data_IF_836664668303
#
_entry.id   IF_836664668303
#
_cell.length_a   1.000
_cell.length_b   1.000
_cell.length_c   1.000
_cell.angle_alpha   90.00
_cell.angle_beta   90.00
_cell.angle_gamma   90.00
#
_symmetry.space_group_name_H-M   'P 1'
#
loop_
_entity.id
_entity.type
_entity.pdbx_description
1 polymer ?
#
# COMPACT_ATOMS: atom_id res chain seq x y z
N UNK A 1 6.73 -2.89 39.81
CA UNK A 1 5.50 -2.98 38.66
C UNK A 1 5.78 -2.10 38.09
N UNK A 2 5.98 -1.92 36.52
CA UNK A 2 5.36 -0.89 35.83
C UNK A 2 4.41 -0.88 35.81
N UNK A 3 3.53 0.34 35.86
CA UNK A 3 2.27 0.60 35.91
C UNK A 3 1.44 0.45 34.36
N UNK A 4 0.09 -0.28 34.28
CA UNK A 4 -0.26 -0.99 33.25
C UNK A 4 -0.80 0.10 32.50
N UNK A 5 0.56 0.33 31.30
CA UNK A 5 0.02 1.22 30.48
C UNK A 5 -0.72 0.88 29.33
N UNK A 6 -2.01 0.82 29.40
CA UNK A 6 -2.90 0.07 28.61
C UNK A 6 -2.86 1.28 27.04
N UNK A 7 -2.16 0.73 26.24
CA UNK A 7 -2.45 0.93 24.82
C UNK A 7 -3.18 1.07 24.22
N UNK A 8 -3.43 2.24 23.19
CA UNK A 8 -5.03 2.01 22.42
C UNK A 8 -4.73 2.40 21.02
N UNK A 9 -5.27 1.84 19.56
CA UNK A 9 -4.70 1.80 18.85
C UNK A 9 -5.17 2.55 18.24
N UNK A 10 -4.80 3.61 17.22
CA UNK A 10 -5.58 4.61 16.68
C UNK A 10 -4.97 4.78 14.66
N UNK A 11 -5.91 5.22 14.13
CA UNK A 11 -5.72 5.19 12.93
C UNK A 11 -6.31 6.74 12.06
N UNK A 12 -6.01 7.22 11.21
CA UNK A 12 -6.94 8.29 10.47
C UNK A 12 -8.01 7.81 9.70
N UNK A 13 -9.15 8.25 10.01
CA UNK A 13 -10.56 7.54 9.20
C UNK A 13 -10.55 7.56 7.93
N UNK A 14 -9.44 6.94 7.04
CA UNK A 14 -9.48 6.70 5.42
C UNK A 14 -9.42 4.99 5.46
N UNK A 15 -9.12 4.67 4.10
CA UNK A 15 -8.49 3.63 3.46
C UNK A 15 -8.73 1.88 4.03
N UNK A 16 -7.76 1.42 5.06
CA UNK A 16 -7.65 0.88 5.95
C UNK A 16 -8.48 0.81 7.34
N UNK A 17 -8.93 1.89 7.29
CA UNK A 17 -9.29 1.74 9.37
C UNK A 17 -9.97 1.31 9.85
N UNK A 18 -10.94 0.56 8.92
CA UNK A 18 -12.12 -0.11 9.07
C UNK A 18 -11.60 -1.23 9.69
N UNK A 19 -10.72 -2.02 8.60
CA UNK A 19 -10.07 -3.51 9.35
C UNK A 19 -9.20 -3.08 10.42
N UNK A 20 -8.27 -1.91 10.42
CA UNK A 20 -7.41 -1.79 11.49
C UNK A 20 -7.90 -1.87 12.60
N UNK A 21 -9.09 -0.73 12.81
CA UNK A 21 -9.71 -0.88 14.26
C UNK A 21 -10.62 -2.19 14.52
N UNK A 22 -11.43 -2.74 13.42
CA UNK A 22 -12.01 -4.16 13.67
C UNK A 22 -10.66 -5.22 14.24
N UNK A 23 -9.52 -5.24 13.84
CA UNK A 23 -8.09 -6.70 14.31
C UNK A 23 -8.24 -5.66 15.68
N UNK A 24 -7.96 -4.71 15.91
CA UNK A 24 -7.78 -4.00 17.03
C UNK A 24 -8.35 -4.62 18.49
N UNK A 25 -9.84 -4.29 17.90
CA UNK A 25 -10.50 -4.61 18.89
C UNK A 25 -10.86 -6.50 19.14
N UNK A 26 -10.52 -6.89 18.21
CA UNK A 26 -10.09 -9.11 18.12
C UNK A 26 -9.09 -8.76 18.93
N UNK A 27 -8.33 -8.25 19.23
CA UNK A 27 -6.92 -8.68 20.37
C UNK A 27 -6.93 -7.69 21.39
N UNK A 28 -8.04 -6.71 21.60
CA UNK A 28 -8.50 -6.82 22.99
C UNK A 28 -8.27 -5.39 23.15
N UNK A 29 -8.11 -4.13 22.17
CA UNK A 29 -7.06 -3.17 22.12
C UNK A 29 -8.68 -2.25 22.38
N UNK A 30 -8.43 -0.97 23.08
CA UNK A 30 -9.13 0.22 22.87
C UNK A 30 -8.61 0.75 21.62
N UNK A 31 -9.83 1.58 20.99
CA UNK A 31 -9.93 1.76 19.50
C UNK A 31 -10.00 3.06 19.69
N UNK A 32 -9.38 4.24 18.51
CA UNK A 32 -9.52 5.76 18.28
C UNK A 32 -9.67 5.73 16.80
N UNK A 33 -10.81 6.08 15.98
CA UNK A 33 -11.14 6.95 14.55
C UNK A 33 -10.56 7.81 14.55
N UNK A 34 -10.15 8.56 14.04
CA UNK A 34 -9.41 10.19 13.77
C UNK A 34 -10.34 10.38 12.51
N UNK A 35 -11.20 11.36 12.45
CA UNK A 35 -11.91 11.54 11.10
C UNK A 35 -11.68 12.92 10.96
N UNK A 36 -11.68 13.54 9.88
CA UNK A 36 -12.20 14.73 9.37
C UNK A 36 -13.95 14.89 9.53
N UNK A 37 -14.52 16.24 10.01
CA UNK A 37 -15.53 16.22 10.41
C UNK A 37 -16.55 16.29 9.45
N UNK A 38 -17.51 15.20 9.59
CA UNK A 38 -18.60 14.65 8.40
C UNK A 38 -18.16 13.68 8.18
N UNK A 39 -17.05 12.63 8.21
CA UNK A 39 -16.67 11.58 7.46
C UNK A 39 -16.62 10.44 8.30
N UNK A 40 -17.50 10.92 9.72
CA UNK A 40 -17.38 9.66 10.93
C UNK A 40 -18.25 8.57 10.75
N UNK A 41 -19.09 9.24 10.08
CA UNK A 41 -20.22 7.99 10.04
C UNK A 41 -20.12 6.27 9.70
N UNK A 42 -19.48 5.64 8.74
CA UNK A 42 -18.55 4.25 8.69
C UNK A 42 -17.65 3.95 10.09
N UNK A 43 -17.40 4.67 10.93
CA UNK A 43 -16.81 4.25 12.02
C UNK A 43 -17.80 3.93 13.23
N UNK A 44 -18.54 5.16 13.14
CA UNK A 44 -20.22 5.01 13.80
C UNK A 44 -21.16 3.87 13.61
N UNK A 45 -21.63 3.65 12.39
CA UNK A 45 -22.28 2.68 11.91
C UNK A 45 -21.80 1.01 12.00
N UNK A 46 -20.24 0.90 11.79
CA UNK A 46 -19.72 -0.53 12.15
C UNK A 46 -19.13 -0.68 13.18
N UNK A 47 -19.31 0.07 14.30
CA UNK A 47 -18.89 0.47 15.83
C UNK A 47 -17.78 -0.42 15.99
N UNK A 48 -16.30 -0.14 14.79
CA UNK A 48 -15.00 -0.18 15.17
C UNK A 48 -14.22 0.72 16.33
N UNK A 49 -14.91 2.12 15.93
CA UNK A 49 -14.14 2.63 17.06
C UNK A 49 -14.98 2.89 18.42
N UNK A 50 -14.18 3.06 19.41
CA UNK A 50 -14.40 2.95 21.06
C UNK A 50 -14.39 4.96 21.29
N UNK A 51 -13.29 5.39 20.28
CA UNK A 51 -13.41 7.09 19.90
C UNK A 51 -13.42 7.64 19.01
N UNK A 52 -13.83 8.23 18.57
CA UNK A 52 -13.52 9.18 17.17
C UNK A 52 -13.48 10.77 17.64
N UNK A 53 -11.77 10.89 17.42
CA UNK A 53 -11.29 12.42 17.34
C UNK A 53 -11.84 13.06 16.14
N UNK A 54 -12.77 14.16 16.36
CA UNK A 54 -12.49 14.71 14.84
C UNK A 54 -12.16 16.05 14.71
N UNK A 55 -11.39 16.18 13.23
CA UNK A 55 -10.21 17.56 12.58
C UNK A 55 -11.32 18.17 11.80
N UNK A 56 -10.87 19.58 11.82
CA UNK A 56 -11.36 20.31 10.38
C UNK A 56 -11.12 19.51 9.06
N UNK A 57 -9.48 19.31 9.26
CA UNK A 57 -8.85 19.12 8.22
C UNK A 57 -7.23 18.02 8.46
N UNK A 58 -6.85 17.39 7.58
CA UNK A 58 -5.36 16.44 7.96
C UNK A 58 -4.76 17.26 8.37
N UNK A 59 -4.52 18.44 7.92
CA UNK A 59 -3.36 19.73 8.04
C UNK A 59 -3.26 19.87 9.78
N UNK A 60 -4.47 19.99 10.42
CA UNK A 60 -4.59 20.01 12.01
C UNK A 60 -4.29 19.44 12.66
N UNK A 61 -3.89 17.49 11.82
CA UNK A 61 -3.20 16.74 13.01
C UNK A 61 -2.52 16.62 14.46
N UNK A 62 -1.46 17.79 14.12
CA UNK A 62 -0.81 17.84 15.36
C UNK A 62 -1.57 18.63 16.52
N UNK A 63 -2.69 19.35 16.76
CA UNK A 63 -3.48 19.69 17.55
C UNK A 63 -4.19 18.88 18.32
N UNK A 64 -4.00 17.60 17.85
CA UNK A 64 -4.32 16.25 18.50
C UNK A 64 -3.55 15.50 19.04
N UNK A 65 -2.26 15.62 18.98
CA UNK A 65 -1.22 14.74 19.25
C UNK A 65 -0.83 14.53 20.79
N UNK A 66 -1.47 15.90 21.56
CA UNK A 66 -1.20 15.68 23.19
C UNK A 66 -2.14 14.90 23.78
N UNK A 67 -3.43 14.84 23.32
CA UNK A 67 -4.60 14.14 23.52
C UNK A 67 -4.24 12.24 23.21
N UNK A 68 -3.63 12.42 22.34
CA UNK A 68 -3.43 10.86 21.28
C UNK A 68 -1.90 10.41 22.18
N UNK A 69 -1.22 11.16 22.80
CA UNK A 69 -0.17 11.07 23.92
C UNK A 69 -0.44 10.50 25.31
N UNK A 70 -1.71 11.13 25.74
CA UNK A 70 -2.53 11.39 27.57
C UNK A 70 -3.48 9.52 26.59
N UNK A 71 -3.93 9.38 25.72
CA UNK A 71 -4.74 8.22 25.38
C UNK A 71 -3.77 7.12 25.31
N UNK A 72 -1.93 7.21 25.74
CA UNK A 72 -1.10 6.22 25.25
C UNK A 72 -1.31 5.87 23.64
N UNK A 73 -1.97 6.46 22.64
CA UNK A 73 -2.14 5.92 21.24
C UNK A 73 -1.06 5.63 20.53
N UNK A 74 -1.01 4.32 19.91
CA UNK A 74 -0.55 4.02 18.76
C UNK A 74 -0.79 4.38 17.45
N UNK A 75 -0.49 5.04 16.61
CA UNK A 75 -0.71 5.03 15.44
C UNK A 75 -0.57 4.25 14.33
N UNK A 76 -1.16 3.49 13.46
CA UNK A 76 -1.19 2.28 12.35
C UNK A 76 -1.19 3.09 11.03
N UNK A 77 -0.75 3.32 10.21
CA UNK A 77 -0.19 4.44 9.49
C UNK A 77 -0.80 3.37 7.93
N UNK A 78 -1.44 3.91 7.05
CA UNK A 78 -1.98 3.11 5.73
C UNK A 78 -1.69 4.13 4.98
N UNK A 79 -2.15 4.20 3.25
CA UNK A 79 -1.75 4.82 2.42
C UNK A 79 -2.10 5.92 2.60
N UNK A 80 -3.64 6.41 2.83
CA UNK A 80 -3.94 8.31 3.01
C UNK A 80 -3.68 8.69 4.14
N UNK A 81 -2.84 7.73 5.34
CA UNK A 81 -2.20 8.58 5.88
C UNK A 81 -0.71 9.51 5.92
N UNK A 82 0.07 8.71 5.22
CA UNK A 82 1.27 9.17 4.11
C UNK A 82 1.06 10.08 3.21
N UNK A 83 0.06 9.87 2.53
CA UNK A 83 -0.20 10.75 1.31
C UNK A 83 -0.91 12.21 1.82
N UNK A 84 -1.87 12.17 3.15
CA UNK A 84 -2.10 13.87 3.86
C UNK A 84 -1.02 14.29 4.48
N UNK A 85 -0.36 13.18 5.70
CA UNK A 85 0.41 13.85 6.43
C UNK A 85 1.65 13.77 5.89
N UNK A 86 2.10 13.86 4.77
CA UNK A 86 3.37 13.79 4.20
C UNK A 86 4.64 13.44 5.43
N UNK A 87 5.93 13.00 4.87
CA UNK A 87 7.05 12.52 5.18
C UNK A 87 7.51 13.09 6.35
N UNK A 88 8.28 14.65 6.10
CA UNK A 88 8.26 15.64 6.81
C UNK A 88 7.47 15.78 8.36
N UNK A 89 6.23 15.75 8.35
CA UNK A 89 5.31 15.80 9.30
C UNK A 89 5.29 14.47 10.01
N UNK A 90 5.12 13.09 9.20
CA UNK A 90 5.64 11.82 9.95
C UNK A 90 6.77 11.65 10.87
N UNK A 91 7.80 12.52 10.33
CA UNK A 91 9.27 12.10 11.66
C UNK A 91 9.46 12.93 12.25
N UNK A 92 8.20 14.27 12.08
CA UNK A 92 8.27 15.17 13.90
C UNK A 92 6.97 14.44 14.67
N UNK A 93 6.24 13.45 14.11
CA UNK A 93 5.34 12.72 15.00
C UNK A 93 5.82 12.25 16.40
N UNK A 94 5.27 13.09 17.24
CA UNK A 94 5.46 12.65 19.09
C UNK A 94 4.78 11.29 19.65
N UNK A 95 3.44 11.36 18.81
CA UNK A 95 2.97 10.15 19.20
C UNK A 95 3.82 8.87 18.69
N UNK A 96 3.62 7.79 19.58
CA UNK A 96 3.69 5.75 18.91
C UNK A 96 3.67 5.95 17.71
N UNK A 97 4.22 5.37 16.83
CA UNK A 97 3.95 5.09 15.49
C UNK A 97 4.38 3.54 15.01
N UNK A 98 3.88 3.15 14.50
CA UNK A 98 3.80 1.73 14.59
C UNK A 98 4.52 1.62 12.90
N UNK A 99 5.43 1.08 12.64
CA UNK A 99 6.37 0.61 11.62
C UNK A 99 7.92 1.91 11.96
N UNK A 100 8.55 1.49 10.88
CA UNK A 100 10.02 2.35 10.71
C UNK A 100 10.00 3.56 9.37
N UNK A 101 9.89 4.44 10.22
CA UNK A 101 9.93 5.60 9.67
C UNK A 101 10.49 5.79 8.47
N UNK A 102 11.94 5.64 8.60
CA UNK A 102 13.30 5.68 7.45
C UNK A 102 12.77 5.17 6.51
N UNK A 103 12.18 3.92 6.64
CA UNK A 103 11.35 3.26 5.01
C UNK A 103 10.58 3.77 3.89
N UNK A 104 10.04 4.56 4.43
CA UNK A 104 8.95 6.33 4.03
C UNK A 104 9.66 6.89 2.88
N UNK A 105 10.71 7.27 3.03
CA UNK A 105 11.11 7.81 2.46
C UNK A 105 11.77 7.08 0.90
N UNK A 106 12.35 6.13 1.28
CA UNK A 106 12.31 4.79 0.28
C UNK A 106 11.29 4.06 -0.83
N UNK A 107 10.14 4.19 0.31
CA UNK A 107 8.77 3.95 -0.47
C UNK A 107 8.56 4.98 -1.46
N UNK A 108 8.82 6.57 -0.99
CA UNK A 108 7.77 7.46 -2.25
C UNK A 108 8.96 7.96 -2.69
N UNK A 109 9.82 8.05 -2.82
CA UNK A 109 11.12 8.30 -3.91
C UNK A 109 11.20 7.12 -4.85
N UNK A 110 10.63 7.49 -6.06
CA UNK A 110 10.59 6.37 -7.29
C UNK A 110 11.67 5.70 -7.68
N UNK A 111 12.98 6.58 -7.69
CA UNK A 111 14.42 6.24 -7.62
C UNK A 111 14.99 5.54 -6.62
N UNK A 112 14.56 5.62 -5.30
CA UNK A 112 15.23 4.78 -4.24
C UNK A 112 13.88 3.66 -4.00
N UNK A 113 13.26 3.78 -4.52
CA UNK A 113 12.14 2.24 -4.35
C UNK A 113 12.39 1.48 -5.75
N UNK A 114 12.91 1.73 -6.57
CA UNK A 114 13.56 1.07 -7.92
C UNK A 114 14.60 0.66 -7.45
N UNK A 115 15.61 1.33 -6.84
CA UNK A 115 16.86 0.70 -6.75
C UNK A 115 16.75 -0.49 -5.39
N UNK A 116 15.54 -0.41 -4.51
CA UNK A 116 15.64 -1.28 -3.40
C UNK A 116 15.00 -2.27 -4.31
N UNK A 117 13.73 -2.66 -4.41
CA UNK A 117 13.19 -3.87 -5.68
C UNK A 117 14.54 -4.50 -6.49
N UNK A 118 15.30 -3.85 -7.16
CA UNK A 118 16.42 -3.74 -8.01
C UNK A 118 17.72 -4.50 -7.37
N UNK A 119 17.64 -3.89 -5.71
CA UNK A 119 18.88 -4.73 -5.13
C UNK A 119 18.25 -6.05 -4.54
N UNK A 120 16.95 -6.31 -4.16
CA UNK A 120 16.23 -7.27 -3.55
C UNK A 120 16.27 -8.60 -5.07
N UNK A 121 16.98 -8.61 -5.90
CA UNK A 121 16.97 -9.32 -6.97
C UNK A 121 15.41 -9.72 -8.11
N UNK A 122 14.73 -8.88 -7.70
CA UNK A 122 13.13 -8.48 -8.29
C UNK A 122 13.54 -7.98 -9.78
N UNK A 123 12.87 -8.61 -10.55
CA UNK A 123 12.20 -8.51 -12.02
C UNK A 123 11.67 -7.22 -12.36
N UNK A 124 12.18 -6.50 -12.59
CA UNK A 124 11.32 -5.04 -12.71
C UNK A 124 11.49 -4.39 -14.13
N UNK A 125 9.96 -3.40 -14.53
CA UNK A 125 9.62 -3.11 -15.70
C UNK A 125 11.23 -2.43 -16.54
N UNK A 126 11.47 -2.62 -17.78
CA UNK A 126 12.46 -1.48 -18.29
C UNK A 126 12.37 -0.23 -18.39
N UNK A 127 13.06 1.00 -17.98
CA UNK A 127 13.23 2.24 -18.03
C UNK A 127 14.13 2.47 -18.96
N UNK A 128 13.57 3.13 -20.06
CA UNK A 128 13.94 4.26 -21.20
C UNK A 128 14.69 5.50 -20.47
N UNK A 129 16.10 5.65 -21.07
CA UNK A 129 16.72 6.93 -20.66
C UNK A 129 16.06 8.40 -21.45
N UNK A 130 15.72 7.55 -22.96
CA UNK A 130 15.59 9.09 -23.92
C UNK A 130 14.02 8.10 -24.68
N UNK A 131 13.75 9.38 -25.17
CA UNK A 131 12.27 8.70 -26.23
C UNK A 131 12.90 7.91 -27.39
N UNK A 132 14.13 8.31 -27.67
CA UNK A 132 14.26 7.43 -29.03
C UNK A 132 15.04 6.43 -28.67
N UNK A 133 15.04 5.47 -27.44
CA UNK A 133 14.98 4.39 -27.36
C UNK A 133 14.08 3.11 -27.04
N UNK A 134 13.02 3.97 -27.38
CA UNK A 134 11.58 3.32 -27.41
C UNK A 134 11.36 2.41 -28.54
N UNK A 135 12.01 0.96 -27.99
CA UNK A 135 11.53 -0.08 -28.62
C UNK A 135 10.21 -1.23 -28.32
N UNK A 136 9.60 -0.92 -27.36
CA UNK A 136 8.26 -1.35 -27.38
C UNK A 136 7.46 -0.08 -27.01
N UNK A 137 6.02 -1.06 -26.34
CA UNK A 137 4.46 -0.07 -26.11
C UNK A 137 5.62 0.30 -24.15
N UNK A 138 5.49 1.79 -24.23
CA UNK A 138 5.61 1.78 -22.97
C UNK A 138 4.47 3.09 -22.51
N UNK A 139 4.89 2.77 -21.04
CA UNK A 139 4.12 4.16 -19.92
C UNK A 139 4.91 4.99 -19.74
N UNK A 140 4.31 6.24 -20.00
CA UNK A 140 4.67 7.58 -19.60
C UNK A 140 4.18 8.11 -18.12
N UNK A 141 5.12 8.20 -17.31
CA UNK A 141 4.31 8.62 -15.76
C UNK A 141 5.15 10.15 -15.58
N UNK A 142 4.40 10.77 -15.23
CA UNK A 142 4.84 12.33 -14.52
C UNK A 142 4.83 12.67 -13.21
N UNK A 143 5.85 13.42 -12.82
CA UNK A 143 6.31 13.28 -11.50
C UNK A 143 4.91 14.06 -10.96
N UNK A 144 4.66 13.58 -9.41
CA UNK A 144 3.54 14.52 -8.99
C UNK A 144 1.90 13.54 -9.38
N UNK A 145 2.12 12.81 -10.32
CA UNK A 145 0.94 11.99 -10.81
C UNK A 145 0.26 11.31 -9.58
N UNK A 146 -1.22 11.20 -9.11
CA UNK A 146 -1.68 10.54 -7.85
C UNK A 146 -2.99 9.83 -8.85
N UNK A 147 -3.29 8.84 -7.60
CA UNK A 147 -4.40 7.65 -7.86
C UNK A 147 -4.97 7.70 -9.34
N UNK A 148 -3.84 7.31 -10.30
CA UNK A 148 -3.96 6.77 -11.39
C UNK A 148 -4.14 7.59 -12.46
N UNK A 149 -4.05 8.91 -12.67
CA UNK A 149 -3.90 9.77 -13.61
C UNK A 149 -2.83 10.52 -13.69
N UNK A 150 -1.97 11.21 -14.90
CA UNK A 150 -0.85 11.93 -14.65
C UNK A 150 0.14 11.04 -15.64
N UNK A 151 -0.26 10.24 -16.41
CA UNK A 151 0.29 8.78 -17.27
C UNK A 151 -0.15 8.86 -19.09
N UNK A 152 0.22 8.42 -19.48
CA UNK A 152 -0.16 7.95 -21.07
C UNK A 152 0.49 6.94 -21.68
N UNK A 153 -0.19 6.00 -22.23
CA UNK A 153 0.82 4.94 -23.06
C UNK A 153 1.31 5.51 -24.43
N UNK A 154 2.16 5.00 -24.75
CA UNK A 154 2.80 4.78 -26.22
C UNK A 154 3.17 3.65 -27.07
N UNK A 155 2.82 3.37 -27.90
CA UNK A 155 3.69 1.96 -29.12
C UNK A 155 4.87 2.43 -29.07
N UNK A 156 4.97 2.90 -29.93
CA UNK A 156 6.55 3.41 -30.04
C UNK A 156 6.91 4.99 -30.15
N UNK A 157 8.26 5.77 -30.58
CA UNK A 157 9.10 7.44 -30.33
C UNK A 157 7.42 8.09 -31.13
N UNK A 158 7.21 7.75 -32.17
CA UNK A 158 5.68 8.49 -33.23
C UNK A 158 4.76 9.09 -32.18
N UNK A 159 3.70 8.31 -31.59
CA UNK A 159 2.91 7.97 -30.92
C UNK A 159 3.75 8.60 -29.51
N UNK A 160 4.40 8.64 -28.94
CA UNK A 160 4.87 9.05 -27.69
C UNK A 160 4.72 10.85 -28.06
N UNK A 161 5.55 11.24 -29.76
CA UNK A 161 5.86 12.35 -29.48
C UNK A 161 4.53 13.05 -29.93
N UNK A 162 3.29 12.44 -30.64
CA UNK A 162 2.36 12.86 -30.48
C UNK A 162 1.42 13.50 -29.26
N UNK A 163 1.54 12.29 -28.28
CA UNK A 163 0.79 12.43 -26.77
C UNK A 163 1.49 13.33 -25.95
N UNK A 164 2.85 13.66 -25.81
CA UNK A 164 3.65 14.64 -25.67
C UNK A 164 3.15 15.92 -25.77
N UNK A 165 2.46 16.02 -27.02
CA UNK A 165 2.16 17.42 -27.78
C UNK A 165 0.24 18.09 -26.57
N UNK A 166 -0.08 17.10 -26.53
CA UNK A 166 -1.50 16.93 -25.16
C UNK A 166 -1.12 17.29 -23.67
N UNK A 167 -0.07 17.25 -23.56
CA UNK A 167 0.92 17.66 -21.91
C UNK A 167 1.84 18.46 -21.80
N UNK A 168 1.35 20.14 -21.96
CA UNK A 168 2.09 21.25 -22.18
C UNK A 168 2.77 21.65 -20.73
N UNK A 169 4.15 22.30 -20.96
CA UNK A 169 4.52 22.12 -19.75
C UNK A 169 5.95 21.37 -19.80
N UNK A 170 7.14 21.57 -18.85
CA UNK A 170 8.43 21.10 -18.94
C UNK A 170 7.89 19.93 -17.49
N UNK A 171 7.19 19.39 -17.75
CA UNK A 171 6.75 17.96 -16.21
C UNK A 171 7.80 17.17 -16.07
N UNK A 172 9.10 16.94 -15.40
CA UNK A 172 9.52 15.73 -15.77
C UNK A 172 9.02 14.49 -15.25
N UNK A 173 9.07 13.57 -16.25
CA UNK A 173 8.62 12.17 -16.14
C UNK A 173 9.93 10.96 -16.33
N UNK A 174 9.05 9.93 -16.32
CA UNK A 174 10.06 8.68 -16.38
C UNK A 174 9.01 7.40 -17.80
N UNK A 175 9.70 7.14 -18.74
CA UNK A 175 9.44 6.48 -19.26
C UNK A 175 9.56 4.96 -19.19
N UNK A 176 8.78 4.05 -18.86
CA UNK A 176 8.60 2.52 -18.83
C UNK A 176 8.31 1.67 -19.07
N UNK A 177 8.56 0.79 -19.52
CA UNK A 177 8.31 -0.53 -20.46
C UNK A 177 6.68 -0.91 -19.58
N UNK A 178 5.43 -0.57 -20.66
CA UNK A 178 4.55 -1.41 -20.49
C UNK A 178 4.08 -3.34 -20.32
N UNK A 179 3.74 -3.47 -19.25
CA UNK A 179 3.89 -5.02 -19.22
C UNK A 179 2.24 -5.49 -19.06
N UNK A 180 2.40 -6.39 -20.38
CA UNK A 180 0.78 -6.58 -20.65
C UNK A 180 1.39 -8.23 -19.77
N UNK A 181 0.02 -8.38 -18.79
CA UNK A 181 -0.33 -9.63 -17.86
C UNK A 181 -1.21 -9.40 -16.73
N UNK A 182 -1.33 -10.27 -16.03
CA UNK A 182 -2.67 -10.00 -14.94
C UNK A 182 -1.56 -9.27 -13.74
N UNK A 183 -2.74 -8.21 -13.31
CA UNK A 183 -1.96 -7.36 -12.38
C UNK A 183 -2.81 -8.32 -11.15
N UNK A 184 -1.69 -8.51 -9.74
CA UNK A 184 -1.49 -9.07 -9.02
C UNK A 184 -0.80 -8.66 -7.66
N UNK A 185 -1.51 -8.26 -6.51
CA UNK A 185 -1.04 -7.69 -5.36
C UNK A 185 -0.69 -8.53 -4.26
N UNK A 186 0.38 -8.82 -3.95
CA UNK A 186 1.21 -9.53 -3.11
C UNK A 186 1.09 -9.42 -1.58
N UNK A 187 0.62 -9.54 -0.92
CA UNK A 187 0.57 -8.65 0.66
C UNK A 187 1.30 -9.68 1.40
N UNK A 188 1.83 -8.92 2.58
CA UNK A 188 2.65 -9.57 3.62
C UNK A 188 2.30 -9.26 4.92
N UNK A 189 3.32 -9.88 5.85
CA UNK A 189 3.36 -9.32 7.07
C UNK A 189 5.02 -9.72 7.70
N UNK A 190 6.10 -8.75 7.87
CA UNK A 190 7.12 -8.95 8.35
C UNK A 190 7.24 -8.79 9.91
N UNK A 191 7.57 -9.83 10.33
CA UNK A 191 7.38 -9.52 12.21
C UNK A 191 8.81 -9.35 12.75
N UNK A 192 9.25 -8.43 13.03
CA UNK A 192 10.89 -8.40 14.15
C UNK A 192 10.99 -8.90 14.91
N UNK A 193 9.73 -9.49 15.78
CA UNK A 193 9.62 -10.30 17.03
C UNK A 193 10.32 -11.92 16.81
N UNK A 194 9.04 -12.75 15.84
CA UNK A 194 10.08 -13.71 15.25
C UNK A 194 10.66 -13.88 14.11
N UNK A 195 11.22 -12.81 13.60
CA UNK A 195 12.10 -13.16 11.88
C UNK A 195 11.33 -13.62 10.54
N UNK A 196 10.01 -13.45 10.90
CA UNK A 196 9.45 -14.23 9.86
C UNK A 196 8.54 -13.29 9.17
N UNK A 197 8.46 -13.26 7.62
CA UNK A 197 7.80 -12.74 6.33
C UNK A 197 6.78 -13.56 6.06
N UNK A 198 5.32 -13.09 6.16
CA UNK A 198 3.90 -14.15 6.14
C UNK A 198 3.81 -13.57 4.91
N UNK A 199 2.97 -14.52 3.66
CA UNK A 199 2.13 -13.89 3.00
C UNK A 199 0.58 -14.20 3.84
N UNK A 200 0.05 -12.82 3.24
CA UNK A 200 -1.56 -12.67 3.80
C UNK A 200 -2.18 -12.84 2.44
N UNK A 201 -2.12 -12.44 1.54
CA UNK A 201 -3.43 -12.70 0.90
C UNK A 201 -2.51 -12.42 -0.59
N UNK A 202 -3.75 -11.58 -1.65
CA UNK A 202 -3.28 -11.33 -2.86
C UNK A 202 -4.93 -10.74 -3.32
N UNK A 203 -4.76 -9.53 -3.66
CA UNK A 203 -5.85 -8.94 -4.86
C UNK A 203 -5.48 -8.70 -6.20
N UNK A 204 -6.64 -7.87 -6.69
CA UNK A 204 -6.22 -7.25 -7.98
C UNK A 204 -7.64 -6.02 -7.87
N UNK A 205 -6.86 -5.19 -8.08
CA UNK A 205 -7.67 -3.94 -8.00
C UNK A 205 -8.96 -4.10 -9.31
N UNK A 206 -9.63 -3.03 -8.79
CA UNK A 206 -11.16 -3.02 -9.54
C UNK A 206 -10.81 -1.41 -10.37
N UNK A 207 -10.51 -1.30 -11.25
CA UNK A 207 -10.13 0.23 -11.54
C UNK A 207 -11.13 0.64 -12.55
N UNK A 208 -11.35 2.30 -12.51
CA UNK A 208 -12.85 2.86 -13.17
C UNK A 208 -13.06 2.40 -14.37
N UNK A 209 -12.93 2.69 -15.41
CA UNK A 209 -12.81 2.40 -16.55
C UNK A 209 -12.69 1.24 -17.72
N UNK A 210 -11.40 0.74 -17.09
CA UNK A 210 -10.36 0.00 -18.10
C UNK A 210 -11.26 -1.71 -17.92
N UNK A 211 -11.67 -1.56 -16.60
CA UNK A 211 -12.78 -2.68 -16.50
C UNK A 211 -14.04 -2.57 -17.36
N UNK A 212 -14.56 -1.55 -17.25
CA UNK A 212 -15.81 -1.40 -18.40
C UNK A 212 -15.41 -1.83 -19.47
N UNK A 213 -14.40 -0.89 -20.08
CA UNK A 213 -14.14 -1.12 -21.78
C UNK A 213 -13.82 -2.19 -21.80
N UNK A 214 -13.26 -3.56 -20.82
CA UNK A 214 -12.97 -4.67 -21.67
C UNK A 214 -14.22 -5.65 -21.30
N UNK A 215 -15.65 -5.03 -21.36
CA UNK A 215 -16.70 -5.73 -21.29
C UNK A 215 -17.61 -5.73 -22.83
N UNK A 216 -16.59 -4.40 -23.28
CA UNK A 216 -17.70 -4.37 -24.81
C UNK A 216 -16.81 -4.90 -26.16
N UNK A 217 -17.21 -4.92 -27.19
CA UNK A 217 -16.97 -5.57 -28.12
C UNK A 217 -15.24 -4.01 -28.80
N UNK A 218 -14.64 -4.57 -29.72
CA UNK A 218 -13.39 -3.77 -30.17
C UNK A 218 -14.35 -2.77 -31.35
N UNK A 219 -15.14 -3.12 -31.57
CA UNK A 219 -15.94 -2.63 -32.81
C UNK A 219 -16.63 -1.32 -32.25
N UNK A 220 -17.26 -1.50 -30.81
CA UNK A 220 -17.71 -0.77 -29.84
C UNK A 220 -16.87 0.46 -29.12
N UNK A 221 -15.97 0.09 -28.80
CA UNK A 221 -14.68 0.59 -27.98
C UNK A 221 -14.53 1.60 -29.68
N UNK A 222 -14.27 1.19 -30.68
CA UNK A 222 -13.62 2.09 -31.53
C UNK A 222 -14.81 2.80 -32.27
N UNK A 223 -16.05 3.08 -31.92
CA UNK A 223 -17.52 4.17 -32.21
C UNK A 223 -17.40 5.15 -31.13
N UNK A 224 -16.85 4.56 -29.95
CA UNK A 224 -16.87 5.54 -28.40
C UNK A 224 -15.41 7.05 -28.93
N UNK A 225 -16.48 7.79 -28.14
CA UNK A 225 -14.96 9.19 -28.02
C UNK A 225 -13.70 8.13 -27.59
N UNK A 226 -12.94 9.28 -27.91
CA UNK A 226 -11.24 9.03 -27.63
C UNK A 226 -11.28 8.74 -26.43
N UNK A 227 -11.80 10.10 -25.37
CA UNK A 227 -12.05 10.55 -24.50
C UNK A 227 -12.31 9.34 -23.22
N UNK A 228 -13.82 8.73 -23.55
CA UNK A 228 -14.79 7.53 -22.85
C UNK A 228 -13.37 6.20 -22.76
N UNK A 229 -12.75 5.80 -24.19
CA UNK A 229 -11.38 4.55 -24.25
C UNK A 229 -10.42 4.91 -23.64
N UNK A 230 -9.99 5.93 -22.87
CA UNK A 230 -8.28 6.38 -22.56
C UNK A 230 -8.49 5.53 -21.04
N UNK A 231 -7.87 4.68 -21.00
CA UNK A 231 -7.75 4.00 -19.75
C UNK A 231 -7.84 4.67 -18.86
N UNK A 232 -8.36 4.78 -17.32
CA UNK A 232 -8.28 5.49 -16.17
C UNK A 232 -8.04 3.90 -15.38
N UNK A 233 -6.75 4.32 -14.67
CA UNK A 233 -6.65 3.26 -13.37
C UNK A 233 -7.39 4.09 -11.82
N UNK A 234 -8.17 4.41 -12.32
CA UNK A 234 -9.15 4.73 -10.93
C UNK A 234 -9.54 3.58 -10.21
N UNK A 235 -8.88 3.36 -9.36
CA UNK A 235 -9.12 2.16 -7.95
C UNK A 235 -10.68 2.78 -7.31
N UNK A 236 -11.75 1.57 -7.73
CA UNK A 236 -13.05 1.94 -6.79
C UNK A 236 -13.31 0.91 -6.12
N UNK A 237 -12.57 -0.14 -5.79
CA UNK A 237 -12.68 -1.14 -5.12
C UNK A 237 -11.71 -2.15 -5.61
N UNK A 238 -11.00 -3.78 -4.36
CA UNK A 238 -11.04 -4.56 -4.67
C UNK A 238 -11.40 -6.00 -5.11
N UNK A 239 -10.43 -6.51 -5.60
CA UNK A 239 -10.62 -7.98 -5.68
C UNK A 239 -10.21 -9.16 -5.19
N UNK A 240 -11.05 -10.25 -4.01
CA UNK A 240 -9.61 -11.14 -3.46
C UNK A 240 -9.63 -12.34 -4.65
N UNK A 241 -8.12 -12.69 -4.45
CA UNK A 241 -7.46 -13.67 -5.72
C UNK A 241 -6.53 -14.74 -4.93
N UNK A 242 -7.04 -15.72 -5.12
CA UNK A 242 -6.59 -17.09 -4.49
C UNK A 242 -5.42 -17.30 -6.13
N UNK A 243 -4.01 -17.49 -6.11
CA UNK A 243 -3.11 -17.89 -6.77
C UNK A 243 -2.58 -19.25 -6.62
N UNK A 244 -2.41 -19.62 -7.94
CA UNK A 244 -1.96 -20.98 -7.55
C UNK A 244 -0.70 -21.78 -7.21
N UNK A 245 -0.97 -22.17 -6.45
CA UNK A 245 0.52 -22.66 -5.60
C UNK A 245 1.58 -22.96 -6.07
N UNK A 246 1.68 -23.69 -7.11
CA UNK A 246 3.38 -23.50 -7.82
C UNK A 246 3.71 -22.20 -8.04
N UNK A 247 3.20 -20.84 -7.96
CA UNK A 247 3.69 -19.75 -7.74
C UNK A 247 3.74 -18.78 -6.44
N UNK A 248 3.52 -19.27 -5.27
CA UNK A 248 3.33 -19.47 -3.95
C UNK A 248 5.19 -19.50 -3.75
N UNK A 249 6.06 -20.01 -3.92
CA UNK A 249 7.45 -20.48 -3.51
C UNK A 249 8.23 -18.98 -4.09
N UNK A 250 7.92 -18.01 -5.26
CA UNK A 250 8.12 -16.94 -5.81
C UNK A 250 7.75 -15.79 -5.24
N UNK A 251 6.42 -15.89 -5.28
CA UNK A 251 5.96 -14.89 -4.44
C UNK A 251 6.45 -14.75 -2.69
N UNK A 252 6.76 -15.71 -1.98
CA UNK A 252 7.25 -16.16 -1.01
C UNK A 252 8.94 -15.42 -0.32
N UNK A 253 9.66 -16.10 -1.48
CA UNK A 253 10.83 -15.52 -1.76
C UNK A 253 11.16 -14.19 -1.81
N UNK A 254 10.29 -13.27 -3.01
CA UNK A 254 10.16 -12.24 -3.42
C UNK A 254 10.36 -10.85 -1.87
N UNK A 255 9.03 -11.57 -1.36
CA UNK A 255 8.52 -10.82 0.28
C UNK A 255 9.81 -11.15 1.26
N UNK A 256 10.83 -12.06 0.94
CA UNK A 256 11.53 -12.09 2.09
C UNK A 256 13.23 -11.15 1.63
N UNK A 257 13.57 -11.05 0.29
CA UNK A 257 14.05 -10.66 -0.33
C UNK A 257 14.20 -9.13 0.12
N UNK A 258 13.16 -8.76 -0.05
CA UNK A 258 12.74 -7.21 -0.15
C UNK A 258 13.12 -6.79 1.76
N UNK A 259 12.60 -8.03 2.02
CA UNK A 259 12.48 -7.48 4.11
C UNK A 259 14.15 -7.64 4.15
N UNK A 260 15.12 -8.81 3.57
CA UNK A 260 16.48 -8.48 3.87
C UNK A 260 17.06 -7.64 2.99
N UNK A 261 16.88 -7.09 2.14
CA UNK A 261 17.42 -5.59 1.62
C UNK A 261 17.25 -4.59 2.53
N UNK A 262 15.90 -4.27 2.77
CA UNK A 262 15.58 -3.33 3.53
C UNK A 262 16.36 -3.05 4.94
N UNK A 263 16.93 -3.81 5.31
CA UNK A 263 17.92 -3.85 6.66
C UNK A 263 19.14 -3.15 6.05
N UNK A 264 19.61 -2.97 4.99
CA UNK A 264 20.71 -2.35 4.37
C UNK A 264 20.81 -1.38 3.93
N UNK A 265 19.17 -0.96 3.82
CA UNK A 265 18.94 1.05 3.37
C UNK A 265 18.44 1.70 3.91
N UNK A 266 17.35 0.86 4.94
CA UNK A 266 16.75 1.86 6.21
C UNK A 266 17.08 1.08 7.21
N UNK A 267 18.06 1.00 7.94
CA UNK A 267 17.93 0.34 9.83
C UNK A 267 17.05 0.71 10.14
N UNK A 268 16.11 -0.51 11.10
CA UNK A 268 16.67 -2.16 11.33
C UNK A 268 15.73 -2.57 10.33
N UNK A 269 15.15 -2.24 9.17
CA UNK A 269 14.55 -2.55 7.93
C UNK A 269 12.72 -2.52 7.95
N UNK A 270 12.15 -3.17 7.22
CA UNK A 270 10.70 -3.27 6.92
C UNK A 270 10.60 -4.16 7.83
N UNK A 271 9.03 -4.03 8.38
CA UNK A 271 8.44 -4.74 9.54
C UNK A 271 7.11 -4.26 9.28
N UNK A 272 5.98 -5.05 10.23
CA UNK A 272 4.92 -4.66 9.70
C UNK A 272 4.52 -5.40 8.05
N UNK A 273 3.14 -4.57 7.98
CA UNK A 273 2.54 -5.06 6.77
C UNK A 273 3.21 -4.24 5.25
N UNK A 274 3.53 -5.00 4.09
CA UNK A 274 3.66 -4.26 2.83
C UNK A 274 3.05 -5.05 1.81
N UNK A 275 3.24 -3.95 0.34
CA UNK A 275 2.46 -5.10 -0.50
C UNK A 275 3.49 -5.07 -1.86
N UNK A 276 4.00 -5.97 -2.72
CA UNK A 276 4.26 -6.11 -3.57
C UNK A 276 3.44 -5.55 -5.01
N UNK A 277 3.60 -4.81 -5.98
CA UNK A 277 2.88 -4.26 -6.62
C UNK A 277 3.33 -5.22 -7.90
N UNK A 278 2.67 -6.21 -8.64
CA UNK A 278 2.84 -6.99 -9.35
C UNK A 278 2.29 -7.40 -10.93
N UNK A 279 2.54 -7.80 -12.00
CA UNK A 279 2.40 -8.09 -12.94
C UNK A 279 3.11 -9.46 -13.39
N UNK A 280 1.80 -10.96 -13.59
CA UNK A 280 2.41 -11.79 -14.38
C UNK A 280 2.04 -11.63 -15.49
N UNK A 281 3.38 -11.67 -15.93
CA UNK A 281 3.13 -11.78 -17.70
C UNK A 281 2.73 -13.40 -18.40
N UNK A 282 2.17 -13.38 -19.53
CA UNK A 282 1.95 -14.60 -20.27
C UNK A 282 3.07 -16.07 -20.52
N UNK A 283 4.06 -15.40 -20.34
CA UNK A 283 5.22 -16.04 -20.35
C UNK A 283 5.76 -16.62 -18.34
N UNK A 284 4.74 -16.08 -17.77
CA UNK A 284 4.74 -16.42 -16.35
C UNK A 284 5.85 -15.93 -15.66
N UNK A 285 6.26 -15.18 -16.06
CA UNK A 285 6.96 -13.94 -15.00
C UNK A 285 6.42 -13.13 -14.34
N UNK A 286 7.20 -12.90 -13.19
CA UNK A 286 6.38 -11.95 -12.11
C UNK A 286 7.09 -10.60 -12.18
N UNK A 287 6.83 -9.74 -12.75
CA UNK A 287 7.48 -8.05 -12.58
C UNK A 287 6.89 -7.58 -11.68
N UNK A 288 8.01 -7.15 -10.92
CA UNK A 288 7.74 -5.79 -9.58
C UNK A 288 7.33 -4.38 -9.93
N UNK A 289 6.66 -3.75 -10.15
CA UNK A 289 6.77 -2.33 -10.54
C UNK A 289 6.27 -0.95 -9.41
N UNK A 290 6.15 -1.76 -7.74
CA UNK A 290 5.68 -0.52 -6.89
C UNK A 290 6.22 -1.90 -5.94
N UNK A 291 7.03 -1.03 -4.53
CA UNK A 291 6.19 -1.75 -3.16
C UNK A 291 5.71 -0.57 -2.40
N UNK A 292 4.42 -1.29 -1.02
CA UNK A 292 3.83 0.07 -0.63
C UNK A 292 4.20 -0.64 0.61
N UNK A 293 5.14 0.04 1.62
CA UNK A 293 5.80 -0.33 3.01
C UNK A 293 4.44 -0.43 4.23
N UNK A 294 3.65 -0.26 3.71
CA UNK A 294 2.17 -0.04 4.99
C UNK A 294 1.49 -0.88 4.72
N UNK A 295 0.33 -0.63 5.06
CA UNK A 295 -1.39 -1.61 4.99
C UNK A 295 -1.75 -1.03 3.84
N UNK A 296 -2.14 -1.50 2.62
CA UNK A 296 -2.76 -1.29 1.50
C UNK A 296 -4.38 -1.47 1.77
N UNK A 297 -5.33 -1.23 1.07
CA UNK A 297 -6.66 -1.07 0.39
C UNK A 297 -6.83 -2.52 0.30
N UNK A 298 -6.19 -3.30 -0.72
CA UNK A 298 -5.96 -4.57 -1.14
C UNK A 298 -6.07 -5.41 -0.02
N UNK A 299 -5.91 -5.55 1.18
CA UNK A 299 -6.00 -6.17 2.52
C UNK A 299 -7.77 -6.36 2.57
N UNK A 300 -8.22 -5.42 2.29
CA UNK A 300 -9.83 -5.04 2.83
C UNK A 300 -10.79 -5.75 2.69
N UNK A 301 -10.88 -6.60 1.51
CA UNK A 301 -11.69 -7.70 1.52
C UNK A 301 -11.27 -8.90 2.63
N UNK A 302 -10.23 -8.97 3.09
CA UNK A 302 -9.10 -10.35 3.94
C UNK A 302 -10.07 -9.38 5.91
N UNK A 303 -11.38 -8.89 5.40
CA UNK A 303 -11.37 -8.05 7.14
C UNK A 303 -11.72 -9.82 7.81
N UNK A 304 -12.15 -10.85 8.04
CA UNK A 304 -11.83 -12.21 8.34
C UNK A 304 -11.03 -12.97 7.80
N UNK A 305 -9.48 -12.66 7.21
CA UNK A 305 -8.45 -13.29 6.73
C UNK A 305 -8.59 -13.58 5.23
N UNK A 306 -7.46 -14.05 4.60
CA UNK A 306 -7.51 -14.61 3.65
C UNK A 306 -7.49 -16.46 3.86
N UNK A 307 -7.49 -16.90 2.56
CA UNK A 307 -6.97 -18.59 2.65
C UNK A 307 -6.02 -18.48 3.03
N UNK A 308 -4.99 -17.76 3.02
CA UNK A 308 -3.53 -17.95 3.35
C UNK A 308 -3.18 -17.98 4.82
N UNK A 309 -3.87 -16.66 5.52
CA UNK A 309 -3.52 -16.25 6.68
C UNK A 309 -4.72 -17.79 7.56
N UNK A 310 -5.87 -18.16 6.76
CA UNK A 310 -6.17 -18.97 7.70
C UNK A 310 -5.07 -20.25 8.03
N UNK A 311 -4.70 -21.06 6.92
CA UNK A 311 -3.87 -22.02 6.62
C UNK A 311 -3.04 -21.59 7.63
N UNK A 312 -2.22 -20.88 8.30
CA UNK A 312 -1.23 -20.43 8.96
C UNK A 312 -1.86 -20.09 10.50
N UNK A 313 -2.73 -19.69 10.72
CA UNK A 313 -3.37 -19.12 11.93
C UNK A 313 -4.43 -19.92 12.51
N UNK A 314 -5.30 -21.02 11.46
CA UNK A 314 -6.55 -21.68 12.39
C UNK A 314 -7.41 -20.50 12.64
N UNK A 315 -7.32 -19.17 12.36
CA UNK A 315 -8.32 -18.55 12.97
C UNK A 315 -8.73 -17.57 12.00
N UNK A 316 -9.66 -16.58 12.04
CA UNK A 316 -10.23 -15.57 11.22
C UNK A 316 -8.38 -14.43 11.65
N UNK A 317 -7.48 -13.94 10.71
CA UNK A 317 -6.70 -13.12 11.00
C UNK A 317 -6.72 -12.52 9.83
N UNK A 318 -6.87 -11.11 9.96
CA UNK A 318 -6.82 -10.04 9.12
C UNK A 318 -5.57 -9.06 9.16
N UNK A 319 -5.05 -8.30 7.89
CA UNK A 319 -3.95 -7.87 8.10
C UNK A 319 -4.17 -6.87 9.72
N UNK A 320 -5.11 -5.89 9.67
CA UNK A 320 -5.15 -5.20 10.57
C UNK A 320 -5.38 -5.95 12.19
N UNK A 321 -5.88 -7.02 11.93
CA UNK A 321 -6.04 -8.37 13.35
C UNK A 321 -4.57 -8.58 13.62
N UNK A 322 -2.98 -8.71 12.44
CA UNK A 322 -1.88 -9.09 12.25
C UNK A 322 -1.64 -8.16 12.79
N UNK A 323 -1.40 -6.34 12.57
CA UNK A 323 -0.89 -5.84 13.81
C UNK A 323 -1.20 -5.44 14.69
N UNK A 324 -2.04 -5.74 15.23
CA UNK A 324 -2.86 -5.57 16.35
C UNK A 324 -2.11 -6.68 17.43
N UNK A 325 -1.94 -8.18 17.00
CA UNK A 325 -1.17 -9.27 17.38
C UNK A 325 0.20 -9.03 17.79
N UNK A 326 0.86 -7.91 16.82
CA UNK A 326 2.40 -8.01 17.08
C UNK A 326 2.30 -7.02 17.93
N UNK A 327 1.58 -6.16 17.83
CA UNK A 327 1.66 -5.04 19.19
C UNK A 327 1.86 -5.91 20.45
N UNK A 328 0.75 -6.77 20.35
CA UNK A 328 -0.11 -7.19 21.65
C UNK A 328 1.10 -8.17 22.40
N UNK A 329 1.90 -8.96 21.53
CA UNK A 329 3.14 -9.40 21.15
C UNK A 329 4.17 -8.92 21.99
N UNK A 330 4.43 -7.59 21.53
CA UNK A 330 5.83 -7.06 21.79
C UNK A 330 5.18 -6.40 23.14
N UNK A 331 4.29 -6.14 23.69
CA UNK A 331 4.10 -5.47 25.38
C UNK A 331 4.26 -6.57 26.01
N UNK A 332 3.66 -8.21 25.95
CA UNK A 332 3.74 -9.46 26.72
C UNK A 332 5.37 -9.64 26.78
N UNK A 333 5.97 -9.55 25.91
CA UNK A 333 7.59 -9.77 25.73
C UNK A 333 8.97 -8.29 26.21
N UNK A 334 7.84 -6.98 26.65
CA UNK A 334 8.66 -6.19 26.75
C UNK A 334 9.76 -5.75 26.10
N UNK A 335 9.15 -6.05 24.48
CA UNK A 335 9.90 -5.57 22.98
C UNK A 335 9.22 -4.66 22.35
N UNK A 336 7.89 -3.75 23.09
CA UNK A 336 7.28 -2.73 22.23
C UNK A 336 8.62 -1.62 21.24
N UNK A 337 9.83 -1.50 21.93
CA UNK A 337 10.79 -0.66 21.03
C UNK A 337 11.28 -1.24 19.61
N UNK A 338 10.99 -2.67 19.97
CA UNK A 338 11.65 -2.65 18.44
C UNK A 338 10.40 -2.69 17.13
N UNK A 339 9.36 -2.05 17.34
CA UNK A 339 8.35 -2.03 16.67
C UNK A 339 7.46 -0.67 16.69
N UNK A 340 8.12 0.30 17.42
CA UNK A 340 7.45 1.72 17.26
C UNK A 340 8.68 2.73 17.20
N UNK A 341 8.18 3.82 16.45
CA UNK A 341 9.06 5.02 16.02
C UNK A 341 8.74 6.17 16.70
#
# INVERSE_FOLDING_TARGET
MVPDKKYKIATIGSHSALQILKGAKQEGFETIAICVKGKEKPYQQFKVADKIITIDSYDDFESIQDELLKENAIIIPHASFIAYMGIERIEKLKVHYFGNKNILEWESDRSMERKWLKKSGLRLPKIFKRPEDIDRAVIVKFHGADGGKGYFLAKNIDDFNEKMKLHPGNKKFVIQEYILGVAMYAHYFHSPLTGETELMGFDKRYESNVDSIGRISYRDQMALPKEQVDPSYVIVGNLPIVVRESYLPRFIAKGENVVKESKNIAPPGLFGPFCLETIMTPDQDIVTFEISARIVAGTNPYVNGSPYSWLRYDEPMSTGRRIAREIKLAIEQDKLNEILN
#
